data_IF_852909315612
#
_entry.id   IF_852909315612
#
_cell.length_a   1.000
_cell.length_b   1.000
_cell.length_c   1.000
_cell.angle_alpha   90.00
_cell.angle_beta   90.00
_cell.angle_gamma   90.00
#
_symmetry.space_group_name_H-M   'P 1'
#
loop_
_entity.id
_entity.type
_entity.pdbx_description
1 polymer ?
#
# COMPACT_ATOMS: atom_id res chain seq x y z
N UNK A 1 8.47 16.79 -8.03
CA UNK A 1 9.02 15.23 -7.84
C UNK A 1 8.96 14.31 -8.47
N UNK A 2 9.90 14.18 -9.74
CA UNK A 2 10.02 13.08 -9.95
C UNK A 2 10.25 11.32 -9.88
N UNK A 3 9.34 10.63 -9.80
CA UNK A 3 8.62 9.26 -9.21
C UNK A 3 10.32 8.53 -9.38
N UNK A 4 10.82 8.17 -8.58
CA UNK A 4 11.92 7.10 -7.91
C UNK A 4 11.41 5.91 -9.29
N UNK A 5 12.77 5.22 -10.08
CA UNK A 5 12.80 4.28 -10.43
C UNK A 5 11.98 3.35 -10.13
N UNK A 6 12.70 3.34 -8.88
CA UNK A 6 11.87 2.15 -8.30
C UNK A 6 10.01 2.13 -7.98
N UNK A 7 10.29 3.31 -7.65
CA UNK A 7 8.56 3.35 -7.46
C UNK A 7 8.25 3.16 -9.03
N UNK A 8 8.32 3.26 -10.33
CA UNK A 8 7.56 3.35 -11.52
C UNK A 8 7.92 1.78 -11.48
N UNK A 9 8.39 1.23 -11.22
CA UNK A 9 8.71 0.09 -11.45
C UNK A 9 8.36 -1.29 -10.40
N UNK A 10 7.83 -0.63 -8.83
CA UNK A 10 6.75 -1.47 -8.28
C UNK A 10 5.27 -1.15 -8.60
N UNK A 11 5.09 0.19 -9.24
CA UNK A 11 3.59 0.24 -9.80
C UNK A 11 3.33 -0.63 -10.74
N UNK A 12 4.30 -0.71 -11.46
CA UNK A 12 4.18 -1.46 -12.92
C UNK A 12 4.02 -3.07 -12.44
N UNK A 13 5.04 -3.73 -11.50
CA UNK A 13 4.24 -4.74 -11.19
C UNK A 13 3.46 -4.71 -9.99
N UNK A 14 2.30 -3.73 -9.32
CA UNK A 14 1.44 -3.93 -8.80
C UNK A 14 0.12 -3.95 -10.01
N UNK A 15 0.32 -2.98 -10.86
CA UNK A 15 -0.68 -3.19 -12.26
C UNK A 15 -1.05 -4.12 -13.25
N UNK A 16 0.53 -4.71 -13.13
CA UNK A 16 0.40 -6.69 -13.79
C UNK A 16 -0.45 -7.24 -13.24
N UNK A 17 0.20 -7.01 -11.42
CA UNK A 17 -0.80 -8.46 -10.54
C UNK A 17 -2.38 -7.87 -11.30
N UNK A 18 -2.80 -6.72 -11.21
CA UNK A 18 -4.44 -6.21 -11.01
C UNK A 18 -5.00 -6.93 -12.41
N UNK A 19 -3.78 -6.84 -13.62
CA UNK A 19 -4.71 -6.98 -14.61
C UNK A 19 -4.41 -8.25 -14.92
N UNK A 20 -3.96 -9.68 -14.53
CA UNK A 20 -3.86 -10.52 -14.23
C UNK A 20 -5.10 -11.29 -13.73
N UNK A 21 -5.23 -10.44 -12.49
CA UNK A 21 -6.53 -10.49 -11.73
C UNK A 21 -7.80 -10.52 -11.88
N UNK A 22 -7.88 -9.50 -13.42
CA UNK A 22 -8.83 -8.74 -13.54
C UNK A 22 -8.82 -9.47 -15.57
N UNK A 23 -8.90 -10.62 -15.55
CA UNK A 23 -9.02 -10.97 -17.19
C UNK A 23 -9.99 -9.93 -17.82
N UNK A 24 -9.45 -9.04 -19.14
CA UNK A 24 -10.73 -8.58 -20.03
C UNK A 24 -10.87 -7.31 -19.62
N UNK A 25 -10.45 -6.96 -18.39
CA UNK A 25 -10.59 -5.60 -17.71
C UNK A 25 -9.81 -4.45 -18.42
N UNK A 26 -10.35 -3.25 -18.66
CA UNK A 26 -10.23 -2.03 -19.67
C UNK A 26 -8.75 -1.40 -18.50
N UNK A 27 -7.35 -1.88 -18.83
CA UNK A 27 -6.34 -0.77 -17.59
C UNK A 27 -6.25 0.60 -18.14
N UNK A 28 -6.52 1.41 -17.96
CA UNK A 28 -6.09 2.85 -18.56
C UNK A 28 -5.33 3.91 -17.66
N UNK A 29 -4.05 3.77 -17.88
CA UNK A 29 -3.43 5.18 -17.01
C UNK A 29 -3.84 6.32 -16.75
N UNK A 30 -3.78 6.81 -15.62
CA UNK A 30 -4.22 8.31 -15.56
C UNK A 30 -2.98 9.64 -16.33
N UNK A 31 -3.65 10.37 -16.05
CA UNK A 31 -2.61 12.04 -16.89
C UNK A 31 -2.12 12.13 -15.53
N UNK A 32 -1.14 12.84 -16.01
CA UNK A 32 -0.02 13.70 -15.36
C UNK A 32 -0.98 14.28 -14.29
N UNK A 33 -0.11 14.02 -13.07
CA UNK A 33 -1.16 14.79 -11.55
C UNK A 33 -2.13 13.98 -11.11
N UNK A 34 -2.75 13.15 -11.92
CA UNK A 34 -4.18 11.97 -11.05
C UNK A 34 -3.85 12.03 -9.78
N UNK A 35 -4.50 11.55 -9.27
CA UNK A 35 -5.07 11.39 -7.48
C UNK A 35 -5.11 9.95 -7.54
N UNK A 36 -4.85 9.12 -8.23
CA UNK A 36 -4.52 7.37 -8.27
C UNK A 36 -3.91 7.37 -9.56
N UNK A 37 -3.47 6.10 -9.51
CA UNK A 37 -2.34 5.68 -10.65
C UNK A 37 -3.25 5.09 -11.74
N UNK A 38 -4.15 3.92 -11.82
CA UNK A 38 -5.09 3.82 -12.96
C UNK A 38 -6.40 3.36 -12.64
N UNK A 39 -7.08 3.55 -13.81
CA UNK A 39 -8.27 3.02 -14.00
C UNK A 39 -8.68 1.17 -14.17
N UNK A 40 -9.45 0.82 -13.79
CA UNK A 40 -9.69 -0.77 -13.91
C UNK A 40 -11.16 -0.64 -14.20
N UNK A 41 -11.91 -0.42 -15.29
CA UNK A 41 -13.26 -0.83 -15.88
C UNK A 41 -14.27 0.50 -15.16
N UNK A 42 -13.69 1.81 -14.75
CA UNK A 42 -14.25 2.78 -13.88
C UNK A 42 -13.86 3.02 -12.71
N UNK A 43 -13.43 1.46 -12.01
CA UNK A 43 -12.57 1.77 -10.84
C UNK A 43 -11.65 2.76 -10.58
N UNK A 44 -11.50 3.49 -10.02
CA UNK A 44 -10.40 4.15 -9.62
C UNK A 44 -8.91 3.85 -8.84
N UNK A 45 -8.11 3.03 -8.89
CA UNK A 45 -7.02 2.62 -7.95
C UNK A 45 -5.94 3.01 -7.84
N UNK A 46 -5.70 3.09 -6.50
CA UNK A 46 -4.63 4.06 -6.06
C UNK A 46 -3.53 2.54 -5.55
N UNK A 47 -1.88 2.96 -6.07
CA UNK A 47 -1.37 2.01 -5.67
C UNK A 47 -0.29 2.57 -4.72
N UNK A 48 0.17 2.19 -3.56
CA UNK A 48 1.60 2.62 -2.52
C UNK A 48 2.13 1.30 -2.47
N UNK A 49 3.65 1.37 -2.36
CA UNK A 49 4.42 1.01 -1.79
C UNK A 49 4.90 0.95 -0.62
N UNK A 50 5.85 0.31 0.16
CA UNK A 50 6.59 0.06 1.29
C UNK A 50 8.06 -1.22 0.90
N UNK A 51 9.23 -0.62 1.66
CA UNK A 51 9.97 -1.46 1.99
C UNK A 51 10.06 -1.96 3.46
N UNK A 52 10.48 -2.96 3.79
CA UNK A 52 10.51 -3.81 5.44
C UNK A 52 11.81 -3.23 5.58
N UNK A 53 11.55 -2.01 6.70
CA UNK A 53 13.05 -1.68 7.06
C UNK A 53 12.82 -1.76 8.68
N UNK A 54 14.22 -2.14 8.90
CA UNK A 54 14.80 -1.66 10.83
C UNK A 54 14.18 -0.92 11.12
N UNK A 55 13.62 -0.41 12.11
CA UNK A 55 13.75 0.67 13.19
C UNK A 55 14.62 0.98 13.92
N UNK A 56 15.83 1.36 13.84
CA UNK A 56 16.72 1.00 15.34
C UNK A 56 16.07 1.93 16.23
N UNK A 57 15.15 2.94 16.59
CA UNK A 57 14.68 3.29 17.60
C UNK A 57 13.64 2.66 18.42
N UNK A 58 13.02 1.99 18.20
CA UNK A 58 11.95 1.39 18.06
C UNK A 58 12.06 -0.43 18.45
N UNK A 59 13.50 -0.27 17.88
CA UNK A 59 14.20 -1.79 17.57
C UNK A 59 13.53 -2.79 17.25
N UNK A 60 12.20 -2.38 15.91
CA UNK A 60 11.59 -3.27 15.16
C UNK A 60 11.36 -3.24 13.70
N UNK A 61 10.89 -4.56 13.00
CA UNK A 61 10.87 -4.01 11.39
C UNK A 61 9.58 -3.13 11.32
N UNK A 62 9.14 -2.40 10.35
CA UNK A 62 8.08 -1.74 9.80
C UNK A 62 8.17 -1.65 8.88
N UNK A 63 6.71 -1.56 8.02
CA UNK A 63 6.34 -1.09 6.44
C UNK A 63 5.36 0.30 6.69
N UNK A 64 6.28 1.51 6.19
CA UNK A 64 4.96 2.26 6.06
C UNK A 64 4.95 2.87 4.70
N UNK A 65 3.40 2.77 4.60
CA UNK A 65 3.18 3.95 3.04
C UNK A 65 2.61 5.41 3.88
N UNK A 66 2.65 6.07 2.71
CA UNK A 66 2.55 7.38 3.15
C UNK A 66 1.37 8.34 1.96
N UNK A 67 1.27 9.62 1.88
CA UNK A 67 0.63 10.46 1.24
C UNK A 67 -0.89 9.55 0.91
N UNK A 68 -1.45 8.58 1.05
CA UNK A 68 -2.83 8.03 0.97
C UNK A 68 -3.83 8.95 1.46
N UNK A 69 -4.90 9.50 0.21
CA UNK A 69 -5.82 9.99 0.39
C UNK A 69 -7.20 9.46 0.33
N UNK A 70 -7.63 9.16 1.84
CA UNK A 70 -8.64 8.58 2.04
C UNK A 70 -9.69 9.07 2.10
N UNK A 71 -11.17 9.05 1.94
CA UNK A 71 -12.04 9.64 2.38
C UNK A 71 -12.54 10.13 3.83
N UNK A 72 -12.75 11.11 4.32
CA UNK A 72 -13.28 11.25 5.86
C UNK A 72 -14.30 11.21 5.70
N UNK A 73 -15.50 11.04 7.09
CA UNK A 73 -16.35 10.96 7.55
C UNK A 73 -16.96 12.32 7.49
N UNK A 74 -17.62 13.06 7.34
CA UNK A 74 -18.32 13.63 7.18
C UNK A 74 -17.61 15.53 6.57
N UNK A 75 -16.57 14.94 5.86
CA UNK A 75 -15.73 15.71 5.14
C UNK A 75 -16.48 15.68 3.69
N UNK A 76 -16.59 16.93 3.01
CA UNK A 76 -17.39 16.94 1.60
C UNK A 76 -16.37 16.56 0.38
N UNK A 77 -15.24 15.94 0.75
CA UNK A 77 -14.26 15.74 -0.15
C UNK A 77 -14.18 14.08 -0.42
N UNK A 78 -14.61 13.88 -1.02
CA UNK A 78 -14.71 12.46 -2.38
C UNK A 78 -13.25 11.45 -1.71
N UNK A 79 -13.13 10.33 -1.93
CA UNK A 79 -11.81 9.17 -1.76
C UNK A 79 -11.30 9.52 -3.30
N UNK A 80 -10.14 9.66 -2.99
CA UNK A 80 -9.79 10.19 -4.21
C UNK A 80 -9.64 8.88 -5.55
N UNK A 81 -9.55 7.97 -4.81
CA UNK A 81 -9.57 6.35 -5.49
C UNK A 81 -10.61 5.36 -4.94
N UNK A 82 -11.01 4.18 -5.39
CA UNK A 82 -11.97 3.55 -5.10
C UNK A 82 -11.31 2.24 -3.85
N UNK A 83 -10.40 1.98 -4.95
CA UNK A 83 -9.42 0.81 -4.20
C UNK A 83 -8.30 1.14 -4.29
N UNK A 84 -7.61 0.93 -2.94
CA UNK A 84 -6.07 0.89 -2.53
C UNK A 84 -5.46 -0.33 -2.51
N UNK A 85 -4.42 -0.01 -3.38
CA UNK A 85 -3.14 -1.61 -3.69
C UNK A 85 -2.16 -1.54 -2.94
N UNK A 86 -1.51 -2.05 -1.90
CA UNK A 86 -0.40 -2.13 -1.60
C UNK A 86 0.83 -3.58 -1.55
N UNK A 87 1.74 -2.69 -2.02
CA UNK A 87 3.15 -3.58 -2.17
C UNK A 87 4.27 -3.61 -0.73
N UNK A 88 4.60 -4.39 -0.43
CA UNK A 88 5.73 -4.99 0.51
C UNK A 88 6.63 -5.30 -0.27
N UNK A 89 7.52 -4.39 -0.47
CA UNK A 89 9.16 -5.15 -0.89
C UNK A 89 10.01 -5.84 0.15
N UNK A 90 9.81 -6.65 0.43
CA UNK A 90 10.70 -7.53 1.58
C UNK A 90 11.98 -8.24 1.25
N UNK A 91 13.06 -9.34 1.79
CA UNK A 91 13.53 -10.28 1.51
C UNK A 91 12.99 -11.23 0.99
N UNK A 92 11.77 -11.56 1.33
CA UNK A 92 11.35 -12.99 0.74
C UNK A 92 10.72 -12.79 -0.83
N UNK A 93 10.19 -11.08 -1.13
CA UNK A 93 9.74 -10.78 -2.74
C UNK A 93 8.84 -9.63 -2.31
N UNK A 94 8.11 -9.51 -3.38
CA UNK A 94 7.22 -8.47 -3.08
C UNK A 94 5.30 -9.07 -3.11
N UNK A 95 5.02 -8.83 -1.69
CA UNK A 95 3.29 -8.95 -1.76
C UNK A 95 3.12 -7.87 -1.71
N UNK A 96 1.75 -8.33 -2.48
CA UNK A 96 0.21 -7.10 -3.13
C UNK A 96 -1.34 -7.59 -2.29
N UNK A 97 -1.38 -6.35 -1.30
CA UNK A 97 -2.01 -6.97 -0.98
C UNK A 97 -3.22 -5.45 -1.27
N UNK A 98 -4.62 -5.78 -1.44
CA UNK A 98 -5.93 -5.11 -1.37
C UNK A 98 -6.28 -4.48 -0.20
N UNK A 99 -6.24 -3.32 0.49
CA UNK A 99 -6.34 -2.90 1.73
C UNK A 99 -7.89 -2.33 1.89
N UNK A 100 -8.13 -2.69 3.37
CA UNK A 100 -9.90 -2.74 3.57
C UNK A 100 -10.00 -1.01 3.89
N UNK A 101 -9.13 -0.04 3.84
CA UNK A 101 -9.60 1.36 3.84
C UNK A 101 -9.44 1.66 5.14
N UNK A 102 -9.07 0.79 6.48
CA UNK A 102 -9.43 1.00 7.67
C UNK A 102 -8.08 0.78 8.90
N UNK A 103 -7.53 -0.35 8.36
CA UNK A 103 -6.25 -1.27 8.78
C UNK A 103 -5.01 -0.53 8.90
N UNK A 104 -4.54 -0.23 10.02
CA UNK A 104 -3.41 0.56 10.03
C UNK A 104 -3.31 2.19 9.99
N UNK A 105 -4.55 2.53 9.78
CA UNK A 105 -4.04 3.77 8.91
C UNK A 105 -4.16 5.06 10.58
N UNK A 106 -2.91 5.91 10.35
CA UNK A 106 -2.79 6.82 10.82
C UNK A 106 -3.92 7.72 11.03
N UNK A 107 -4.42 8.51 12.33
CA UNK A 107 -5.35 9.19 13.05
C UNK A 107 -5.35 10.32 13.46
N UNK A 108 -3.77 10.75 12.80
CA UNK A 108 -3.25 12.23 13.44
C UNK A 108 -3.90 13.63 12.96
N UNK A 109 -5.19 13.63 13.17
CA UNK A 109 -5.97 15.24 13.41
C UNK A 109 -5.99 15.93 11.64
N UNK A 110 -6.08 17.00 12.30
CA UNK A 110 -6.33 17.71 11.27
C UNK A 110 -5.21 18.50 9.89
N UNK A 111 -4.05 17.86 10.45
CA UNK A 111 -3.08 17.47 9.08
C UNK A 111 -3.03 16.80 7.87
N UNK A 112 -3.68 15.65 8.42
CA UNK A 112 -4.16 14.58 7.66
C UNK A 112 -4.75 14.81 5.88
N UNK A 113 -5.97 15.61 6.24
CA UNK A 113 -6.62 16.13 5.06
C UNK A 113 -5.40 16.72 4.29
N UNK A 114 -4.27 17.72 4.18
CA UNK A 114 -3.02 17.96 3.64
C UNK A 114 -2.29 17.01 2.95
N UNK A 115 -2.17 15.89 4.36
CA UNK A 115 -0.31 15.49 3.62
C UNK A 115 -1.00 14.28 3.22
N UNK A 116 -1.85 13.58 3.87
CA UNK A 116 -2.86 12.34 3.16
C UNK A 116 -2.20 11.52 4.62
N UNK A 117 -2.90 10.32 4.23
CA UNK A 117 -3.10 9.12 5.70
C UNK A 117 -1.09 8.54 5.41
N UNK A 118 -1.38 8.14 6.55
CA UNK A 118 0.01 6.84 6.52
C UNK A 118 -0.34 5.71 7.03
N UNK A 119 -0.05 4.27 6.56
CA UNK A 119 -0.30 2.97 6.99
C UNK A 119 0.64 2.51 7.77
N UNK A 120 0.73 2.70 8.78
CA UNK A 120 1.94 1.56 9.24
C UNK A 120 2.00 0.43 10.14
N UNK A 121 2.69 -1.02 9.78
CA UNK A 121 2.50 -2.13 10.47
C UNK A 121 3.99 -2.83 10.67
N UNK A 122 3.46 -3.31 11.35
CA UNK A 122 4.97 -3.24 12.56
C UNK A 122 5.59 -4.55 12.84
N UNK A 123 6.71 -5.47 13.17
CA UNK A 123 6.59 -6.47 13.40
C UNK A 123 7.00 -6.79 14.85
N UNK A 124 7.33 -7.54 15.96
CA UNK A 124 7.49 -7.72 17.04
C UNK A 124 8.89 -6.42 17.18
N UNK A 125 8.81 -6.43 18.37
CA UNK A 125 9.54 -5.44 19.08
C UNK A 125 10.79 -6.37 19.54
N UNK A 126 12.04 -6.24 18.93
CA UNK A 126 13.48 -7.13 19.35
C UNK A 126 13.82 -8.21 18.20
N UNK A 127 12.81 -8.26 17.44
CA UNK A 127 12.79 -9.29 16.67
C UNK A 127 13.67 -9.11 15.15
N UNK A 128 15.05 -9.35 15.43
CA UNK A 128 16.17 -8.92 14.34
C UNK A 128 15.91 -10.05 13.21
N UNK A 129 15.37 -10.98 13.02
CA UNK A 129 15.19 -11.97 11.77
C UNK A 129 14.23 -11.03 11.02
N UNK A 130 14.73 -10.30 10.03
CA UNK A 130 13.57 -9.53 9.13
C UNK A 130 12.29 -10.87 8.44
N UNK A 131 12.74 -12.13 8.23
CA UNK A 131 11.72 -13.07 7.63
C UNK A 131 10.73 -13.35 8.59
N UNK A 132 10.69 -13.75 9.67
CA UNK A 132 9.85 -14.04 10.95
C UNK A 132 9.13 -12.78 11.42
N UNK A 133 9.74 -11.17 11.50
CA UNK A 133 9.09 -9.85 11.43
C UNK A 133 8.20 -10.22 10.45
N UNK A 134 8.62 -10.23 9.18
CA UNK A 134 7.69 -10.11 7.85
C UNK A 134 6.50 -10.99 8.30
N UNK A 135 7.05 -12.59 8.71
CA UNK A 135 5.71 -13.19 8.41
C UNK A 135 4.64 -12.91 9.52
N UNK A 136 5.01 -12.30 10.50
CA UNK A 136 3.78 -11.21 11.83
C UNK A 136 3.15 -10.58 10.92
N UNK A 137 4.30 -9.41 10.33
CA UNK A 137 3.23 -8.27 9.67
C UNK A 137 2.34 -8.43 8.90
N UNK A 138 2.48 -9.81 7.42
CA UNK A 138 1.09 -10.06 6.70
C UNK A 138 0.18 -11.04 7.48
N UNK A 139 0.75 -11.61 8.78
CA UNK A 139 -0.76 -12.14 9.42
C UNK A 139 -1.65 -11.06 9.90
N UNK A 140 -0.86 -10.16 10.65
CA UNK A 140 -1.27 -8.63 10.52
C UNK A 140 -2.09 -7.95 9.41
N UNK A 141 -1.55 -7.77 7.90
CA UNK A 141 -2.40 -7.39 7.43
C UNK A 141 -3.54 -8.04 6.62
N UNK A 142 -3.93 -10.02 6.73
CA UNK A 142 -4.96 -10.74 6.70
C UNK A 142 -6.22 -10.57 8.27
N UNK A 143 -5.19 -10.57 9.29
CA UNK A 143 -6.20 -9.97 10.33
C UNK A 143 -7.09 -9.42 10.35
N UNK A 144 -6.27 -7.98 9.28
CA UNK A 144 -6.66 -6.42 9.56
C UNK A 144 -7.70 -6.74 8.37
N UNK A 145 -8.29 -7.89 7.49
CA UNK A 145 -9.00 -7.79 6.68
C UNK A 145 -8.82 -7.32 5.70
N UNK A 146 -7.19 -6.98 5.33
CA UNK A 146 -6.50 -7.17 3.75
C UNK A 146 -6.23 -8.58 3.23
N UNK A 147 -6.66 -8.35 2.00
CA UNK A 147 -6.76 -9.72 1.08
C UNK A 147 -5.27 -9.42 0.41
N UNK A 148 -4.39 -11.06 0.36
CA UNK A 148 -3.17 -11.10 -0.77
C UNK A 148 -3.72 -10.89 -1.57
N UNK A 149 -2.86 -10.84 -2.38
CA UNK A 149 -3.99 -10.70 -4.02
C UNK A 149 -2.60 -11.48 -4.70
N UNK A 150 -1.41 -11.16 -4.60
CA UNK A 150 -0.32 -11.77 -4.78
C UNK A 150 1.12 -11.90 -4.43
N UNK A 151 1.94 -12.94 -4.51
CA UNK A 151 3.49 -12.93 -4.07
C UNK A 151 4.77 -13.10 -4.84
N UNK A 152 4.97 -12.44 -5.60
CA UNK A 152 6.04 -12.86 -6.01
C UNK A 152 7.64 -12.99 -5.55
N UNK A 153 8.42 -13.87 -5.77
CA UNK A 153 9.49 -14.44 -5.56
C UNK A 153 10.54 -13.91 -5.89
N UNK A 154 11.85 -13.96 -5.37
CA UNK A 154 13.02 -13.19 -5.96
C UNK A 154 13.49 -14.36 -7.11
#
# INVERSE_FOLDING_TARGET
MTSSTRALRMESIVQEVDRILHPGSSMKPTEYRAKFDWHRDGTRVECKYAKLLWNNYFKRWTCRFSGIKLALPGVRSSAYFDELLLAIYSPRGIHVFRHNGTFGVSTNGKDTVHYGFSITVTGPVGQEDACSALDVILTKFEAGGCKQLARLLW
#
